data_IF_803503131147
#
_entry.id   IF_803503131147
#
_cell.length_a   1.000
_cell.length_b   1.000
_cell.length_c   1.000
_cell.angle_alpha   90.00
_cell.angle_beta   90.00
_cell.angle_gamma   90.00
#
_symmetry.space_group_name_H-M   'P 1'
#
loop_
_entity.id
_entity.type
_entity.pdbx_description
1 polymer ?
#
# COMPACT_ATOMS: atom_id res chain seq x y z
N UNK A 1 28.18 17.20 -52.01
CA UNK A 1 27.31 16.75 -53.31
C UNK A 1 25.65 17.56 -52.44
N UNK A 2 25.09 19.05 -52.94
CA UNK A 2 23.70 19.04 -52.35
C UNK A 2 23.24 19.21 -53.49
N UNK A 3 22.17 18.18 -53.33
CA UNK A 3 20.85 17.80 -54.11
C UNK A 3 20.23 19.08 -54.46
N UNK A 4 20.19 19.73 -55.27
CA UNK A 4 19.66 20.85 -55.63
C UNK A 4 17.99 20.50 -56.31
N UNK A 5 17.08 20.60 -55.43
CA UNK A 5 15.19 20.50 -55.61
C UNK A 5 14.66 21.11 -56.27
N UNK A 6 14.09 20.81 -57.35
CA UNK A 6 13.71 22.21 -58.68
C UNK A 6 12.20 22.77 -57.77
N UNK A 7 12.70 23.75 -57.42
CA UNK A 7 11.10 24.29 -57.20
C UNK A 7 9.66 23.69 -57.51
N UNK A 8 9.76 23.61 -58.56
CA UNK A 8 8.11 22.51 -59.26
C UNK A 8 8.76 21.33 -58.67
N UNK A 9 9.54 20.42 -58.04
CA UNK A 9 9.08 19.27 -57.74
C UNK A 9 8.93 19.46 -56.06
N UNK A 10 9.45 20.43 -55.43
CA UNK A 10 9.04 21.53 -54.09
C UNK A 10 7.41 21.04 -54.17
N UNK A 11 7.18 21.81 -54.88
CA UNK A 11 5.29 22.33 -54.90
C UNK A 11 4.99 20.90 -55.62
N UNK A 12 5.05 20.02 -56.11
CA UNK A 12 4.33 18.26 -56.35
C UNK A 12 4.30 17.68 -55.19
N UNK A 13 5.43 17.77 -54.13
CA UNK A 13 5.52 16.86 -53.01
C UNK A 13 4.66 17.24 -52.43
N UNK A 14 4.38 18.35 -51.97
CA UNK A 14 3.85 19.52 -50.68
C UNK A 14 2.45 18.79 -50.29
N UNK A 15 1.57 18.62 -51.25
CA UNK A 15 -0.05 18.55 -51.39
C UNK A 15 -0.26 16.73 -51.00
N UNK A 16 0.91 16.10 -51.33
CA UNK A 16 0.73 14.62 -51.78
C UNK A 16 1.29 14.37 -50.20
N UNK A 17 2.13 15.05 -49.14
CA UNK A 17 2.91 14.50 -47.97
C UNK A 17 1.24 15.40 -47.02
N UNK A 18 0.92 16.25 -47.44
CA UNK A 18 -0.63 16.62 -46.67
C UNK A 18 -1.82 15.74 -46.39
N UNK A 19 -2.22 14.70 -47.17
CA UNK A 19 -3.21 13.86 -47.56
C UNK A 19 -3.07 13.10 -46.89
N UNK A 20 -1.65 12.70 -45.98
CA UNK A 20 -1.57 11.51 -45.65
C UNK A 20 -2.18 11.52 -43.62
N UNK A 21 -2.25 12.86 -43.28
CA UNK A 21 -2.48 13.28 -41.86
C UNK A 21 -3.88 13.07 -41.23
N UNK A 22 -4.88 12.94 -42.03
CA UNK A 22 -6.43 12.77 -41.38
C UNK A 22 -7.23 11.54 -41.71
N UNK A 23 -6.39 10.40 -40.99
CA UNK A 23 -7.30 9.22 -40.52
C UNK A 23 -6.93 8.45 -38.56
N UNK A 24 -7.90 9.29 -38.27
CA UNK A 24 -8.24 9.06 -37.00
C UNK A 24 -9.67 8.39 -36.95
N UNK A 25 -9.06 6.83 -36.34
CA UNK A 25 -9.96 5.89 -36.22
C UNK A 25 -10.67 6.56 -34.69
N UNK A 26 -12.34 6.89 -35.24
CA UNK A 26 -12.43 7.17 -33.51
C UNK A 26 -13.19 5.59 -33.07
N UNK A 27 -12.72 5.55 -31.69
CA UNK A 27 -13.16 4.27 -30.69
C UNK A 27 -14.31 4.96 -30.16
N UNK A 28 -15.44 4.31 -29.94
CA UNK A 28 -16.21 4.43 -28.87
C UNK A 28 -16.29 3.51 -27.99
N UNK A 29 -15.48 3.68 -26.95
CA UNK A 29 -15.36 3.08 -25.11
C UNK A 29 -17.07 3.31 -24.62
N UNK A 30 -17.75 2.36 -24.58
CA UNK A 30 -19.24 1.78 -23.75
C UNK A 30 -18.56 1.55 -22.52
N UNK A 31 -18.30 2.59 -21.59
CA UNK A 31 -17.80 2.12 -20.75
C UNK A 31 -18.95 1.43 -19.18
N UNK A 32 -18.99 0.32 -19.66
CA UNK A 32 -19.82 -0.30 -18.01
C UNK A 32 -19.39 -0.16 -17.07
N UNK A 33 -20.71 0.66 -16.33
CA UNK A 33 -20.23 0.84 -14.63
C UNK A 33 -20.90 -0.39 -14.13
N UNK A 34 -20.29 -0.56 -12.67
CA UNK A 34 -20.83 -1.22 -12.19
C UNK A 34 -20.71 -0.81 -10.97
N UNK A 35 -22.11 -0.31 -10.04
CA UNK A 35 -22.11 0.44 -8.73
C UNK A 35 -21.87 -0.10 -7.48
N UNK A 36 -20.98 -0.48 -6.42
CA UNK A 36 -21.06 -1.08 -5.22
C UNK A 36 -22.32 -0.84 -4.67
N UNK A 37 -23.05 -1.65 -3.86
CA UNK A 37 -23.99 -1.13 -2.86
C UNK A 37 -22.99 -0.35 -2.18
N UNK A 38 -23.70 1.19 -1.25
CA UNK A 38 -22.93 1.90 -0.36
C UNK A 38 -22.94 0.67 1.15
N UNK A 39 -21.22 0.40 1.45
CA UNK A 39 -20.96 0.04 2.29
C UNK A 39 -21.75 0.64 3.26
N UNK A 40 -22.41 -0.27 4.23
CA UNK A 40 -22.87 0.22 5.64
C UNK A 40 -21.74 0.73 6.39
N UNK A 41 -21.78 1.58 6.96
CA UNK A 41 -20.86 1.75 8.43
C UNK A 41 -20.92 0.64 9.38
N UNK A 42 -19.71 0.17 9.67
CA UNK A 42 -19.37 -0.92 10.39
C UNK A 42 -18.97 0.00 11.90
N UNK A 43 -20.20 0.24 12.31
CA UNK A 43 -19.19 1.40 13.50
C UNK A 43 -19.28 0.81 14.80
N UNK A 44 -17.73 0.35 15.09
CA UNK A 44 -17.64 -0.16 15.99
C UNK A 44 -17.61 0.57 16.96
N UNK A 45 -18.31 0.46 18.63
CA UNK A 45 -18.02 1.31 19.35
C UNK A 45 -16.42 0.60 20.88
N UNK A 46 -15.36 1.30 20.38
CA UNK A 46 -14.47 1.18 20.62
C UNK A 46 -13.92 0.85 22.05
N UNK A 47 -15.20 2.03 22.76
CA UNK A 47 -15.14 1.68 24.42
C UNK A 47 -15.73 0.21 24.53
N UNK A 48 -16.56 -0.73 24.20
CA UNK A 48 -16.75 -1.69 24.45
C UNK A 48 -15.68 -3.15 23.98
N UNK A 49 -14.78 -2.55 23.27
CA UNK A 49 -13.90 -3.50 22.61
C UNK A 49 -12.33 -3.96 23.86
N UNK A 50 -12.39 -4.70 23.91
CA UNK A 50 -12.05 -5.34 25.01
C UNK A 50 -9.89 -5.08 24.49
N UNK A 51 -9.15 -3.62 24.44
CA UNK A 51 -8.63 -3.75 23.73
C UNK A 51 -7.26 -4.92 24.22
N UNK A 52 -6.46 -5.21 23.30
CA UNK A 52 -5.28 -6.37 23.13
C UNK A 52 -4.17 -5.44 24.29
N UNK A 53 -3.72 -5.13 24.84
CA UNK A 53 -2.80 -3.97 25.92
C UNK A 53 -1.56 -4.10 26.61
N UNK A 54 -0.20 -4.09 26.80
CA UNK A 54 0.29 -4.40 27.58
C UNK A 54 0.24 -3.08 28.84
N UNK A 55 0.37 -2.73 29.24
CA UNK A 55 0.60 -1.71 30.59
C UNK A 55 1.90 -1.45 30.96
N UNK A 56 2.62 -0.41 30.89
CA UNK A 56 3.93 0.26 31.77
C UNK A 56 3.60 1.67 31.62
N UNK A 57 4.06 1.73 33.44
CA UNK A 57 4.15 3.72 33.77
C UNK A 57 3.12 4.51 32.95
N UNK A 58 1.72 3.52 33.48
CA UNK A 58 0.47 4.15 32.95
C UNK A 58 -0.12 4.48 31.12
N UNK A 59 1.33 3.73 30.89
CA UNK A 59 1.10 3.65 28.86
C UNK A 59 0.79 2.41 28.62
N UNK A 60 0.03 2.29 27.72
CA UNK A 60 -0.44 1.32 26.83
C UNK A 60 0.13 0.92 25.63
N UNK A 61 0.74 -0.58 25.65
CA UNK A 61 1.27 -0.78 24.65
C UNK A 61 0.74 -1.93 23.80
N UNK A 62 0.64 -1.89 22.17
CA UNK A 62 0.10 -3.19 21.56
C UNK A 62 1.19 -3.79 21.12
N UNK A 63 0.42 -5.29 20.27
CA UNK A 63 1.26 -6.56 20.48
C UNK A 63 2.24 -6.05 19.28
N UNK A 64 3.56 -6.55 19.68
CA UNK A 64 5.18 -6.10 19.03
C UNK A 64 5.78 -5.00 19.54
N UNK A 65 4.83 -4.77 20.37
CA UNK A 65 5.79 -3.40 21.61
C UNK A 65 7.06 -3.64 22.17
N UNK A 66 8.19 -2.98 22.08
CA UNK A 66 9.48 -3.44 22.62
C UNK A 66 9.94 -2.10 23.49
N UNK A 67 10.58 -2.53 24.85
CA UNK A 67 10.64 -1.60 26.01
C UNK A 67 11.61 -2.21 26.65
N UNK A 68 12.44 -1.11 26.74
CA UNK A 68 13.95 -1.37 27.87
C UNK A 68 13.42 -1.07 29.19
N UNK A 69 13.65 -1.90 30.20
CA UNK A 69 13.10 -1.92 31.72
C UNK A 69 14.28 -2.60 32.53
N UNK A 70 14.92 -1.47 33.47
CA UNK A 70 16.28 -2.04 34.21
C UNK A 70 17.25 -3.18 33.25
N UNK A 71 17.77 -2.34 31.93
CA UNK A 71 18.66 -3.31 31.09
C UNK A 71 18.20 -4.36 30.96
N UNK A 72 16.45 -4.32 30.70
CA UNK A 72 16.18 -5.98 30.08
C UNK A 72 15.18 -5.41 29.10
N UNK A 73 15.34 -6.26 27.82
CA UNK A 73 14.18 -5.71 26.63
C UNK A 73 12.90 -6.43 26.79
N UNK A 74 11.92 -6.06 26.69
CA UNK A 74 10.23 -6.52 26.81
C UNK A 74 9.70 -6.55 25.52
N UNK A 75 8.88 -7.62 24.91
CA UNK A 75 8.13 -7.44 24.00
C UNK A 75 6.24 -7.72 24.72
N UNK A 76 5.80 -6.57 23.97
CA UNK A 76 4.81 -6.82 24.58
C UNK A 76 3.50 -8.02 23.61
N UNK A 77 3.78 -9.30 23.80
CA UNK A 77 3.24 -10.50 23.06
C UNK A 77 1.90 -11.26 23.83
N UNK A 78 1.40 -12.61 23.27
CA UNK A 78 0.95 -13.25 23.11
C UNK A 78 0.49 -14.06 24.70
N UNK A 79 0.08 -13.69 25.61
CA UNK A 79 -0.05 -14.42 26.85
C UNK A 79 -0.32 -16.04 26.51
N UNK A 80 -0.40 -16.70 25.66
CA UNK A 80 -0.31 -18.10 25.48
C UNK A 80 -0.12 -18.46 23.68
N UNK A 81 0.86 -19.07 23.37
CA UNK A 81 1.14 -19.59 22.15
C UNK A 81 0.26 -20.43 21.39
N UNK A 82 -1.01 -20.73 22.31
CA UNK A 82 -2.03 -21.80 21.50
C UNK A 82 -3.14 -20.49 20.88
N UNK A 83 -3.45 -19.49 21.71
CA UNK A 83 -4.37 -18.02 21.63
C UNK A 83 -3.91 -16.91 20.47
N UNK A 84 -4.62 -16.81 19.19
CA UNK A 84 -3.83 -15.71 18.66
C UNK A 84 -4.36 -14.12 18.83
N UNK A 85 -5.66 -14.55 19.40
CA UNK A 85 -7.03 -13.78 20.06
C UNK A 85 -6.44 -13.18 21.68
N UNK A 86 -5.83 -14.03 22.57
CA UNK A 86 -5.85 -14.09 23.76
C UNK A 86 -5.48 -12.61 24.36
N UNK A 87 -5.29 -12.48 25.84
CA UNK A 87 -4.50 -11.46 26.39
C UNK A 87 -3.14 -11.21 26.03
N UNK A 88 -2.61 -10.11 26.44
CA UNK A 88 -1.28 -9.68 26.01
C UNK A 88 -0.66 -9.81 27.58
N UNK A 89 0.84 -10.08 27.16
CA UNK A 89 2.15 -10.18 28.26
C UNK A 89 3.14 -9.39 28.29
N UNK A 90 3.75 -9.08 28.75
CA UNK A 90 5.18 -8.41 28.66
C UNK A 90 6.18 -9.90 28.78
N UNK A 91 6.66 -10.29 27.63
CA UNK A 91 7.90 -11.29 27.57
C UNK A 91 9.16 -10.75 27.56
N UNK A 92 10.04 -10.77 28.64
CA UNK A 92 11.52 -10.62 28.55
C UNK A 92 12.09 -11.24 27.17
N UNK A 93 13.23 -10.51 26.90
CA UNK A 93 13.82 -10.79 25.25
C UNK A 93 15.42 -11.41 26.05
N UNK A 94 15.83 -12.69 25.62
CA UNK A 94 17.09 -13.27 25.91
C UNK A 94 17.80 -12.17 25.21
N UNK A 95 19.18 -11.91 25.01
CA UNK A 95 19.96 -11.58 23.74
C UNK A 95 20.35 -12.84 22.39
N UNK A 96 19.62 -13.87 23.02
CA UNK A 96 19.91 -14.92 21.88
C UNK A 96 18.27 -15.05 21.36
N UNK A 97 17.44 -14.82 21.87
CA UNK A 97 15.94 -15.26 21.17
C UNK A 97 15.43 -13.69 20.40
N UNK A 98 16.35 -12.68 20.01
CA UNK A 98 16.20 -11.32 19.22
C UNK A 98 16.66 -12.20 17.59
N UNK A 99 17.10 -12.94 17.47
CA UNK A 99 17.50 -13.52 16.00
C UNK A 99 16.95 -14.88 15.44
N UNK A 100 15.90 -15.16 16.07
CA UNK A 100 15.02 -16.47 15.30
C UNK A 100 13.37 -15.35 15.21
N UNK A 101 13.07 -13.84 15.41
CA UNK A 101 12.16 -13.43 15.13
C UNK A 101 12.36 -12.27 14.08
N UNK A 102 13.04 -12.74 12.43
CA UNK A 102 12.98 -12.22 11.12
C UNK A 102 12.20 -12.73 10.30
N UNK A 103 10.64 -12.57 9.46
CA UNK A 103 10.08 -13.47 8.23
C UNK A 103 11.99 -13.90 7.28
#
# INVERSE_FOLDING_TARGET
MALRLNRAVMLALVPILLLTYGHHALANSETKSFSTPKKTAVIVNSSNVKHRICYYQDQAYSLGALIEVGGYIMRCDNANDFESNGALKWITLDKSNLDHSQP
#
